data_IF_532376141066
#
_entry.id   IF_532376141066
#
_cell.length_a   1.000
_cell.length_b   1.000
_cell.length_c   1.000
_cell.angle_alpha   90.00
_cell.angle_beta   90.00
_cell.angle_gamma   90.00
#
_symmetry.space_group_name_H-M   'P 1'
#
loop_
_entity.id
_entity.type
_entity.pdbx_description
1 polymer ?
#
# COMPACT_ATOMS: atom_id res chain seq x y z
N UNK A 1 -8.45 44.37 -4.26
CA UNK A 1 -9.55 43.13 -3.76
C UNK A 1 -8.85 42.02 -4.55
N UNK A 2 -8.15 41.21 -3.31
CA UNK A 2 -7.39 39.91 -4.44
C UNK A 2 -8.59 38.81 -3.24
N UNK A 3 -9.29 38.61 -4.19
CA UNK A 3 -10.39 37.14 -3.79
C UNK A 3 -9.54 35.95 -3.77
N UNK A 4 -8.70 35.34 -2.28
CA UNK A 4 -8.64 33.92 -2.31
C UNK A 4 -9.30 33.21 -2.41
N UNK A 5 -9.71 31.80 -3.18
CA UNK A 5 -9.91 30.95 -3.02
C UNK A 5 -9.87 30.01 -2.42
N UNK A 6 -10.97 29.91 -1.70
CA UNK A 6 -10.62 28.58 -0.23
C UNK A 6 -10.78 27.37 -1.09
N UNK A 7 -9.69 26.47 -1.13
CA UNK A 7 -9.42 24.92 -1.66
C UNK A 7 -9.69 24.55 0.09
N UNK A 8 -10.63 24.27 0.38
CA UNK A 8 -10.71 22.94 1.43
C UNK A 8 -12.23 22.56 1.35
N UNK A 9 -11.49 21.49 0.94
CA UNK A 9 -12.33 20.18 0.16
C UNK A 9 -12.07 18.74 0.30
N UNK A 10 -11.01 18.78 0.82
CA UNK A 10 -9.71 17.11 0.62
C UNK A 10 -8.99 17.04 1.78
N UNK A 11 -9.73 17.01 3.16
CA UNK A 11 -8.69 16.86 4.18
C UNK A 11 -9.65 15.53 4.66
N UNK A 12 -10.12 14.85 3.72
CA UNK A 12 -11.50 13.69 4.96
C UNK A 12 -11.03 12.47 4.45
N UNK A 13 -9.94 12.21 4.04
CA UNK A 13 -9.59 10.76 3.94
C UNK A 13 -8.26 10.09 4.63
N UNK A 14 -7.55 10.82 5.51
CA UNK A 14 -6.89 10.74 6.84
C UNK A 14 -7.21 10.57 7.85
N UNK A 15 -8.12 9.53 8.55
CA UNK A 15 -8.19 10.06 10.18
C UNK A 15 -9.09 8.33 9.99
N UNK A 16 -9.47 7.49 9.20
CA UNK A 16 -9.82 6.02 10.29
C UNK A 16 -8.76 5.44 10.40
N UNK A 17 -8.33 5.37 11.53
CA UNK A 17 -7.51 4.39 12.54
C UNK A 17 -7.79 2.91 11.96
N UNK A 18 -6.74 2.22 12.21
CA UNK A 18 -6.74 0.76 11.89
C UNK A 18 -7.47 0.30 12.64
N UNK A 19 -8.60 -0.48 12.51
CA UNK A 19 -9.89 -1.34 13.83
C UNK A 19 -9.31 -2.26 14.61
N UNK A 20 -9.67 -1.94 15.88
CA UNK A 20 -9.23 -2.36 16.75
C UNK A 20 -8.91 -4.28 16.63
N UNK A 21 -9.76 -4.93 16.30
CA UNK A 21 -9.52 -6.19 15.63
C UNK A 21 -8.36 -6.69 15.24
N UNK A 22 -8.32 -5.50 14.09
CA UNK A 22 -6.88 -5.89 12.80
C UNK A 22 -5.36 -4.99 14.24
N UNK A 23 -5.45 -4.29 14.95
CA UNK A 23 -4.41 -3.66 15.64
C UNK A 23 -4.09 -5.14 16.74
N UNK A 24 -5.23 -5.76 17.17
CA UNK A 24 -5.12 -6.67 18.25
C UNK A 24 -4.37 -8.56 17.20
N UNK A 25 -4.82 -8.63 15.97
CA UNK A 25 -4.41 -9.97 15.16
C UNK A 25 -2.55 -9.37 14.93
N UNK A 26 -2.52 -8.07 14.92
CA UNK A 26 -0.88 -7.64 14.02
C UNK A 26 -0.46 -7.58 15.40
N UNK A 27 -0.60 -7.09 16.71
CA UNK A 27 -0.43 -7.53 17.92
C UNK A 27 0.09 -8.80 18.17
N UNK A 28 -1.14 -9.99 18.11
CA UNK A 28 -0.87 -11.01 18.65
C UNK A 28 -0.04 -12.31 18.11
N UNK A 29 0.23 -12.00 16.30
CA UNK A 29 1.31 -12.37 15.86
C UNK A 29 2.61 -11.86 16.00
N UNK A 30 3.02 -10.74 16.41
CA UNK A 30 4.25 -9.81 16.23
C UNK A 30 4.96 -10.73 17.69
N UNK A 31 3.71 -10.89 18.81
CA UNK A 31 4.23 -11.29 19.70
C UNK A 31 4.80 -12.61 20.02
N UNK A 32 4.49 -13.50 19.02
CA UNK A 32 4.45 -14.47 19.23
C UNK A 32 6.29 -14.56 18.98
N UNK A 33 7.02 -13.25 18.76
CA UNK A 33 8.47 -13.17 18.43
C UNK A 33 9.05 -12.75 19.58
N UNK A 34 8.23 -11.96 20.38
CA UNK A 34 8.75 -10.63 21.27
C UNK A 34 9.35 -11.80 22.72
N UNK A 35 8.55 -13.00 22.74
CA UNK A 35 9.48 -14.06 24.01
C UNK A 35 10.69 -13.97 24.15
N UNK A 36 11.27 -14.11 25.41
CA UNK A 36 12.82 -14.24 26.04
C UNK A 36 12.71 -15.72 25.01
N UNK A 37 12.26 -16.90 24.75
CA UNK A 37 12.85 -17.68 24.33
C UNK A 37 11.64 -17.96 22.81
N UNK A 38 12.48 -18.13 21.81
CA UNK A 38 11.36 -18.31 20.67
C UNK A 38 11.26 -19.35 20.18
N UNK A 39 9.77 -19.48 20.92
CA UNK A 39 8.93 -20.81 20.66
C UNK A 39 8.35 -20.92 19.37
N UNK A 40 7.93 -22.24 19.19
CA UNK A 40 7.50 -22.84 17.93
C UNK A 40 6.26 -21.95 17.49
N UNK A 41 5.40 -21.21 18.29
CA UNK A 41 4.28 -20.35 17.51
C UNK A 41 4.39 -19.60 16.82
N UNK A 42 5.91 -19.06 16.71
CA UNK A 42 6.26 -18.11 15.13
C UNK A 42 6.02 -19.08 14.05
N UNK A 43 6.00 -19.89 13.86
CA UNK A 43 5.75 -20.85 12.66
C UNK A 43 4.14 -20.34 11.89
N UNK A 44 3.37 -20.83 12.97
CA UNK A 44 2.20 -20.26 12.28
C UNK A 44 1.50 -18.40 12.06
N UNK A 45 2.41 -17.41 12.97
CA UNK A 45 2.63 -16.47 12.71
C UNK A 45 3.06 -16.13 11.32
N UNK A 46 3.83 -16.94 10.83
CA UNK A 46 4.79 -16.95 9.70
C UNK A 46 3.32 -16.98 8.33
N UNK A 47 3.04 -17.85 8.58
CA UNK A 47 1.89 -18.70 7.88
C UNK A 47 1.00 -17.75 7.73
N UNK A 48 0.10 -17.36 8.80
CA UNK A 48 -0.75 -16.40 8.66
C UNK A 48 -0.33 -15.07 8.03
N UNK A 49 0.73 -14.46 8.05
CA UNK A 49 0.85 -13.36 7.55
C UNK A 49 0.98 -13.49 6.00
N UNK A 50 1.59 -14.89 5.61
CA UNK A 50 1.54 -14.86 4.28
C UNK A 50 0.10 -15.03 3.33
N UNK A 51 -0.49 -15.54 4.42
CA UNK A 51 -2.18 -16.06 4.00
C UNK A 51 -2.51 -15.15 4.02
N UNK A 52 -2.70 -13.90 4.86
CA UNK A 52 -3.86 -12.86 5.16
C UNK A 52 -3.25 -11.63 4.26
N UNK A 53 -2.12 -11.35 4.07
CA UNK A 53 -1.53 -10.67 3.38
C UNK A 53 -1.22 -10.71 2.03
N UNK A 54 -0.50 -11.36 1.76
CA UNK A 54 0.05 -11.65 0.30
C UNK A 54 -1.15 -12.91 -0.37
N UNK A 55 -1.61 -13.65 0.15
CA UNK A 55 -2.60 -14.89 -0.24
C UNK A 55 -4.06 -13.82 -0.59
N UNK A 56 -4.44 -12.72 -0.03
CA UNK A 56 -5.76 -12.34 0.71
C UNK A 56 -6.77 -13.28 1.03
N UNK A 57 -6.08 -14.39 1.80
CA UNK A 57 -7.12 -15.52 2.26
C UNK A 57 -8.03 -15.19 3.60
N UNK A 58 -8.90 -14.88 3.81
CA UNK A 58 -9.65 -15.01 5.16
C UNK A 58 -10.16 -15.58 5.70
N UNK A 59 -10.19 -17.05 5.06
CA UNK A 59 -11.29 -18.09 5.68
C UNK A 59 -10.53 -18.60 7.25
N UNK A 60 -11.51 -18.85 7.76
CA UNK A 60 -10.54 -19.55 9.37
C UNK A 60 -10.53 -18.85 10.07
N UNK A 61 -10.45 -16.99 10.06
CA UNK A 61 -10.19 -16.09 10.49
C UNK A 61 -11.92 -15.88 12.01
N UNK A 62 -11.53 -15.14 12.53
CA UNK A 62 -12.84 -14.88 13.55
C UNK A 62 -13.59 -13.85 12.07
N UNK A 63 -14.84 -13.84 12.46
CA UNK A 63 -16.23 -12.99 11.49
C UNK A 63 -15.87 -11.48 11.75
N UNK A 64 -15.52 -11.16 12.81
CA UNK A 64 -15.04 -9.95 13.41
C UNK A 64 -14.05 -9.32 13.01
N UNK A 65 -12.62 -10.48 12.66
CA UNK A 65 -11.81 -9.86 12.29
C UNK A 65 -11.79 -9.74 10.71
N UNK A 66 -12.19 -10.66 10.31
CA UNK A 66 -12.44 -10.88 8.45
C UNK A 66 -13.18 -9.60 8.11
N UNK A 67 -14.45 -9.10 8.81
CA UNK A 67 -15.35 -8.00 8.80
C UNK A 67 -14.35 -6.56 8.77
N UNK A 68 -13.66 -6.73 10.11
CA UNK A 68 -12.81 -5.25 9.80
C UNK A 68 -11.77 -5.44 8.95
N UNK A 69 -10.83 -6.77 8.43
CA UNK A 69 -10.20 -6.21 7.37
C UNK A 69 -10.66 -5.77 6.35
N UNK A 70 -11.88 -6.47 5.81
CA UNK A 70 -12.62 -6.21 4.77
C UNK A 70 -13.61 -4.84 4.53
N UNK A 71 -13.20 -3.73 6.02
CA UNK A 71 -13.94 -2.42 6.03
C UNK A 71 -12.45 -1.47 5.43
N UNK A 72 -11.78 -1.93 5.53
CA UNK A 72 -10.40 -1.30 5.32
C UNK A 72 -9.80 -1.37 3.53
N UNK A 73 -8.77 -0.56 2.83
CA UNK A 73 -8.51 -1.53 1.89
C UNK A 73 -7.60 -2.27 2.12
N UNK A 74 -6.64 -3.10 1.13
CA UNK A 74 -5.87 -4.43 1.44
C UNK A 74 -4.51 -3.42 1.14
N UNK A 75 -4.59 -2.61 0.92
CA UNK A 75 -3.36 -1.39 0.90
C UNK A 75 -2.98 -1.02 2.18
N UNK A 76 -4.12 -0.14 2.90
CA UNK A 76 -3.88 0.49 4.24
C UNK A 76 -3.58 -1.03 5.26
N UNK A 77 -3.87 -2.10 5.06
CA UNK A 77 -3.67 -3.30 6.12
C UNK A 77 -2.54 -3.52 6.02
N UNK A 78 -2.05 -3.63 4.62
CA UNK A 78 -0.38 -3.89 4.12
C UNK A 78 0.42 -2.65 5.05
N UNK A 79 0.40 -1.30 4.89
CA UNK A 79 0.58 -0.60 5.85
C UNK A 79 1.11 -0.70 7.38
N UNK A 80 -0.65 -0.95 7.73
CA UNK A 80 -0.59 -1.42 8.60
C UNK A 80 0.15 -2.59 9.55
N UNK A 81 0.40 -3.59 8.88
CA UNK A 81 0.94 -4.78 9.09
C UNK A 81 2.73 -4.41 8.50
N UNK A 82 3.15 -4.01 7.74
CA UNK A 82 4.60 -3.77 7.38
C UNK A 82 5.79 -3.31 8.44
N UNK A 83 5.43 -2.67 9.82
CA UNK A 83 5.98 -2.73 10.77
C UNK A 83 6.45 -4.11 11.47
N UNK A 84 5.57 -4.66 11.99
CA UNK A 84 4.91 -5.62 12.35
C UNK A 84 5.94 -6.62 11.53
N UNK A 85 5.94 -7.13 10.36
CA UNK A 85 6.77 -8.01 9.21
C UNK A 85 8.13 -7.46 9.53
N UNK A 86 8.14 -6.81 9.38
CA UNK A 86 10.16 -6.24 9.69
C UNK A 86 10.61 -6.65 10.77
N UNK A 87 9.76 -6.10 12.22
CA UNK A 87 10.15 -6.62 13.47
C UNK A 87 10.19 -8.44 13.23
N UNK A 88 9.60 -9.29 12.67
CA UNK A 88 9.15 -10.59 13.00
C UNK A 88 10.54 -11.12 12.22
N UNK A 89 10.66 -10.70 11.28
CA UNK A 89 11.84 -11.06 9.89
C UNK A 89 13.02 -10.58 10.92
N UNK A 90 13.34 -9.52 11.29
CA UNK A 90 14.47 -9.45 12.03
C UNK A 90 14.72 -10.39 13.37
N UNK A 91 13.56 -10.73 13.99
CA UNK A 91 13.93 -11.36 15.30
C UNK A 91 14.51 -12.74 14.40
N UNK A 92 13.67 -13.10 13.76
CA UNK A 92 13.93 -15.10 12.89
C UNK A 92 15.59 -14.66 12.11
N UNK A 93 15.69 -13.69 11.67
CA UNK A 93 17.18 -13.69 11.10
C UNK A 93 18.07 -13.85 11.94
N UNK A 94 17.79 -13.00 13.32
CA UNK A 94 19.17 -12.82 14.12
C UNK A 94 19.21 -13.99 15.15
N UNK A 95 17.95 -15.54 15.20
CA UNK A 95 18.12 -16.14 15.89
C UNK A 95 18.47 -17.65 14.60
N UNK A 96 18.68 -17.27 13.33
CA UNK A 96 18.90 -18.55 11.82
C UNK A 96 19.98 -19.49 12.55
N UNK A 97 20.83 -19.22 13.25
CA UNK A 97 22.06 -19.90 13.65
C UNK A 97 21.61 -20.69 14.87
N UNK A 98 20.31 -20.07 15.60
CA UNK A 98 19.98 -21.08 16.67
C UNK A 98 18.76 -22.27 16.18
N UNK A 99 17.81 -21.50 14.99
CA UNK A 99 16.68 -22.23 14.91
C UNK A 99 17.16 -23.60 14.06
N UNK A 100 18.76 -24.18 14.05
CA UNK A 100 19.31 -25.33 13.72
C UNK A 100 19.33 -25.31 11.60
N UNK A 101 19.02 -23.74 11.29
CA UNK A 101 19.46 -23.96 9.74
C UNK A 101 20.49 -23.06 9.32
N UNK A 102 21.51 -23.21 9.70
CA UNK A 102 22.72 -22.52 9.68
C UNK A 102 23.21 -22.35 8.27
N UNK A 103 22.91 -23.15 7.07
CA UNK A 103 23.21 -23.15 5.87
C UNK A 103 22.25 -22.57 5.47
N UNK A 104 21.03 -22.72 5.36
CA UNK A 104 19.79 -22.06 4.53
C UNK A 104 18.51 -21.57 5.07
N UNK A 105 17.85 -21.22 4.75
CA UNK A 105 16.66 -20.50 5.21
C UNK A 105 15.29 -22.00 5.52
N UNK A 106 15.03 -22.04 6.42
CA UNK A 106 13.79 -22.94 6.75
C UNK A 106 12.79 -22.23 6.43
N UNK A 107 11.39 -22.87 6.54
CA UNK A 107 10.44 -22.59 5.94
C UNK A 107 9.41 -21.02 6.46
N UNK A 108 10.20 -21.73 7.73
CA UNK A 108 9.59 -20.33 8.46
C UNK A 108 10.04 -18.99 7.95
N UNK A 109 11.03 -18.88 7.69
CA UNK A 109 12.42 -17.69 7.56
C UNK A 109 12.34 -17.33 5.69
N UNK A 110 11.66 -18.14 4.98
CA UNK A 110 11.21 -18.31 3.78
C UNK A 110 10.32 -17.67 3.31
N UNK A 111 9.27 -18.00 3.97
CA UNK A 111 7.91 -17.29 4.33
C UNK A 111 7.09 -16.10 4.59
N UNK A 112 8.22 -15.43 5.74
CA UNK A 112 8.51 -14.09 6.44
C UNK A 112 9.01 -13.60 5.23
N UNK A 113 10.34 -13.76 5.06
CA UNK A 113 11.22 -12.85 4.04
C UNK A 113 10.07 -12.48 2.59
N UNK A 114 9.95 -14.04 2.02
CA UNK A 114 8.72 -13.75 0.93
C UNK A 114 7.86 -12.57 0.97
N UNK A 115 7.13 -12.21 2.46
CA UNK A 115 5.94 -11.75 2.64
C UNK A 115 6.05 -10.17 2.76
N UNK A 116 7.70 -10.29 3.00
CA UNK A 116 8.34 -8.98 3.78
C UNK A 116 8.51 -8.41 1.79
N UNK A 117 8.99 -8.85 0.66
CA UNK A 117 10.16 -8.99 -0.75
C UNK A 117 8.65 -8.39 -0.77
N UNK A 118 7.49 -9.01 -1.26
CA UNK A 118 6.24 -8.61 -1.70
C UNK A 118 5.81 -7.67 -1.01
N UNK A 119 5.67 -7.24 0.31
CA UNK A 119 5.27 -5.62 0.35
C UNK A 119 6.09 -4.69 0.14
N UNK A 120 7.74 -4.67 0.08
CA UNK A 120 7.99 -3.64 -0.68
C UNK A 120 8.45 -3.14 -2.14
N UNK A 121 7.93 -4.58 -2.77
CA UNK A 121 8.21 -4.42 -4.35
C UNK A 121 6.63 -4.41 -4.90
N UNK A 122 6.08 -5.67 -4.47
CA UNK A 122 4.90 -6.13 -5.31
C UNK A 122 4.12 -5.55 -5.22
N UNK A 123 3.45 -5.27 -3.28
CA UNK A 123 2.19 -5.00 -2.94
C UNK A 123 1.50 -3.92 -3.40
N UNK A 124 1.82 -2.78 -3.42
CA UNK A 124 1.85 -1.41 -3.74
C UNK A 124 0.77 -1.31 -5.51
N UNK A 125 1.33 -2.09 -6.17
CA UNK A 125 1.33 -2.26 -7.96
C UNK A 125 -0.45 -3.26 -7.78
N UNK A 126 0.02 -4.62 -6.87
CA UNK A 126 -1.24 -5.60 -6.51
C UNK A 126 -1.97 -4.84 -6.06
N UNK A 127 -2.35 -4.51 -4.78
CA UNK A 127 -3.51 -4.10 -3.93
C UNK A 127 -4.09 -2.62 -5.08
N UNK A 128 -3.46 -1.78 -5.51
CA UNK A 128 -3.97 -0.82 -6.86
C UNK A 128 -5.15 -1.47 -7.88
N UNK A 129 -4.65 -2.38 -8.33
CA UNK A 129 -5.21 -3.57 -9.30
C UNK A 129 -6.42 -4.05 -9.18
N UNK A 130 -6.98 -4.08 -7.80
CA UNK A 130 -8.44 -4.22 -7.59
C UNK A 130 -9.56 -4.01 -8.59
N UNK A 131 -10.07 -4.82 -9.65
CA UNK A 131 -10.94 -4.14 -10.41
C UNK A 131 -12.22 -4.01 -9.32
N UNK A 132 -12.57 -2.73 -9.44
CA UNK A 132 -14.16 -3.12 -9.08
C UNK A 132 -14.92 -3.68 -9.40
N UNK A 133 -15.47 -5.08 -8.89
CA UNK A 133 -15.64 -6.14 -8.70
C UNK A 133 -17.30 -5.43 -9.45
N UNK A 134 -17.79 -5.09 -10.88
CA UNK A 134 -19.24 -4.53 -11.10
C UNK A 134 -18.74 -4.91 -12.90
N UNK A 135 -18.44 -6.07 -13.28
CA UNK A 135 -18.71 -7.23 -14.62
C UNK A 135 -18.36 -8.59 -14.23
N UNK A 136 -19.64 -9.63 -14.51
CA UNK A 136 -19.43 -10.40 -15.40
C UNK A 136 -18.33 -12.06 -15.07
N UNK A 137 -18.98 -12.96 -14.23
CA UNK A 137 -18.44 -14.13 -14.58
C UNK A 137 -18.75 -14.53 -16.42
N UNK A 138 -17.56 -14.86 -16.51
CA UNK A 138 -18.03 -15.83 -17.94
C UNK A 138 -16.85 -16.72 -17.65
N UNK A 139 -17.18 -17.92 -16.87
CA UNK A 139 -16.52 -18.68 -17.04
C UNK A 139 -16.47 -19.51 -18.63
N UNK A 140 -15.55 -19.47 -19.63
CA UNK A 140 -15.77 -20.53 -20.87
C UNK A 140 -15.21 -21.58 -20.16
N UNK A 141 -16.34 -22.37 -20.26
CA UNK A 141 -15.82 -23.51 -20.11
C UNK A 141 -15.22 -24.62 -20.88
N UNK A 142 -13.71 -25.11 -20.85
CA UNK A 142 -13.29 -26.27 -22.14
C UNK A 142 -13.92 -27.36 -21.86
N UNK A 143 -14.50 -27.26 -23.39
CA UNK A 143 -15.40 -28.80 -23.91
C UNK A 143 -14.27 -28.89 -24.66
N UNK A 144 -13.86 -30.46 -24.26
CA UNK A 144 -12.66 -31.30 -25.60
C UNK A 144 -13.83 -31.72 -26.42
N UNK A 145 -13.28 -31.45 -27.61
CA UNK A 145 -13.42 -32.25 -28.62
C UNK A 145 -13.47 -33.74 -28.18
N UNK A 146 -14.58 -34.07 -29.27
CA UNK A 146 -14.94 -35.92 -29.59
C UNK A 146 -15.39 -36.07 -30.87
N UNK A 147 -15.06 -37.41 -31.34
CA UNK A 147 -15.80 -37.52 -33.05
C UNK A 147 -16.70 -37.83 -33.28
N UNK A 148 -17.35 -37.58 -34.44
CA UNK A 148 -18.06 -38.02 -35.36
C UNK A 148 -19.49 -39.07 -35.23
N UNK A 149 -20.30 -39.22 -36.63
CA UNK A 149 -20.21 -38.89 -37.88
C UNK A 149 -21.63 -39.06 -38.32
N UNK A 150 -21.70 -38.79 -39.76
CA UNK A 150 -22.87 -39.07 -41.09
C UNK A 150 -24.04 -37.80 -40.98
N UNK A 151 -24.23 -37.59 -42.05
CA UNK A 151 -23.80 -37.83 -43.79
C UNK A 151 -24.12 -37.04 -45.14
N UNK A 152 -23.70 -37.91 -46.07
CA UNK A 152 -24.07 -37.98 -47.04
C UNK A 152 -24.48 -36.39 -47.95
N UNK A 153 -24.19 -36.00 -49.08
CA UNK A 153 -24.85 -35.33 -50.31
C UNK A 153 -23.81 -35.29 -51.34
N UNK A 154 -23.54 -35.82 -52.64
CA UNK A 154 -22.31 -35.54 -53.20
C UNK A 154 -22.59 -34.45 -54.54
N UNK A 155 -21.84 -33.79 -55.21
CA UNK A 155 -21.78 -33.69 -56.53
C UNK A 155 -22.88 -31.99 -57.14
N UNK A 156 -22.03 -31.42 -57.88
CA UNK A 156 -22.32 -31.12 -59.62
C UNK A 156 -22.46 -29.39 -59.23
N UNK A 157 -21.29 -28.98 -60.30
CA UNK A 157 -20.84 -27.89 -60.86
C UNK A 157 -21.35 -27.87 -62.43
N UNK A 158 -21.40 -26.95 -63.19
CA UNK A 158 -20.87 -25.55 -63.07
C UNK A 158 -21.86 -24.86 -64.08
N UNK A 159 -21.69 -23.54 -64.75
CA UNK A 159 -21.08 -22.13 -64.28
C UNK A 159 -21.51 -20.63 -65.21
N UNK A 160 -21.35 -19.95 -64.54
CA UNK A 160 -20.79 -18.43 -65.46
C UNK A 160 -21.91 -17.28 -65.60
N UNK A 161 -20.88 -16.08 -65.95
CA UNK A 161 -22.00 -15.04 -66.08
C UNK A 161 -22.68 -14.19 -65.22
N UNK A 162 -22.50 -12.68 -65.40
CA UNK A 162 -21.73 -11.78 -65.86
C UNK A 162 -22.43 -10.68 -65.77
N UNK A 163 -21.65 -9.07 -65.21
CA UNK A 163 -22.51 -7.69 -65.12
C UNK A 163 -21.87 -6.97 -63.93
N UNK A 164 -20.74 -6.66 -64.71
CA UNK A 164 -20.50 -4.88 -64.63
C UNK A 164 -22.02 -3.93 -64.15
N UNK A 165 -21.51 -3.00 -63.95
CA UNK A 165 -21.10 -1.95 -63.61
C UNK A 165 -21.71 -0.77 -62.72
N UNK A 166 -21.04 0.34 -61.61
CA UNK A 166 -21.34 1.73 -61.92
C UNK A 166 -21.58 1.96 -60.22
N UNK A 167 -21.36 3.62 -59.99
CA UNK A 167 -20.78 4.25 -58.62
C UNK A 167 -21.55 5.28 -57.65
N UNK A 168 -21.21 5.55 -56.79
CA UNK A 168 -21.46 6.26 -55.94
C UNK A 168 -20.69 6.91 -54.97
N UNK A 169 -20.18 8.30 -54.98
CA UNK A 169 -19.51 8.81 -54.04
C UNK A 169 -19.80 9.22 -52.77
N UNK A 170 -19.16 9.69 -51.67
CA UNK A 170 -19.33 10.85 -51.13
C UNK A 170 -18.60 10.38 -49.31
N UNK A 171 -17.85 11.50 -49.05
CA UNK A 171 -17.63 12.19 -47.61
C UNK A 171 -17.60 11.45 -46.70
N UNK A 172 -16.60 11.21 -45.65
CA UNK A 172 -15.83 12.70 -44.98
C UNK A 172 -15.90 12.56 -43.74
N UNK A 173 -14.52 13.30 -43.27
CA UNK A 173 -14.15 13.04 -41.79
C UNK A 173 -15.17 12.76 -40.63
N UNK A 174 -14.40 12.45 -39.67
CA UNK A 174 -14.88 13.25 -38.06
C UNK A 174 -15.77 12.30 -36.99
N UNK A 175 -14.99 11.55 -36.23
CA UNK A 175 -15.67 11.55 -34.55
C UNK A 175 -14.47 10.97 -34.06
N UNK A 176 -13.72 11.91 -32.96
CA UNK A 176 -12.67 11.77 -32.73
C UNK A 176 -12.95 10.30 -31.56
N UNK A 177 -12.30 9.37 -30.87
CA UNK A 177 -12.22 8.72 -29.78
C UNK A 177 -11.52 9.99 -28.56
N UNK A 178 -12.16 9.85 -27.44
CA UNK A 178 -11.50 10.21 -26.60
C UNK A 178 -10.32 9.85 -25.58
N UNK A 179 -9.36 10.61 -25.95
CA UNK A 179 -7.95 10.56 -25.14
C UNK A 179 -8.40 10.10 -24.15
N UNK A 180 -7.91 9.17 -23.30
CA UNK A 180 -7.70 8.79 -21.89
C UNK A 180 -6.55 9.67 -21.57
N UNK A 181 -6.49 10.87 -21.21
CA UNK A 181 -5.54 11.26 -20.50
C UNK A 181 -5.55 11.26 -19.27
N UNK A 182 -5.28 10.70 -18.63
CA UNK A 182 -5.25 10.58 -17.08
C UNK A 182 -4.66 9.49 -16.11
N UNK A 183 -3.88 8.58 -17.02
CA UNK A 183 -3.41 7.13 -16.45
C UNK A 183 -1.94 7.50 -16.06
N UNK A 184 -1.35 8.89 -16.00
CA UNK A 184 -0.02 8.66 -15.54
C UNK A 184 0.31 9.19 -14.32
N UNK A 185 -0.72 10.59 -14.58
CA UNK A 185 -0.49 11.35 -13.03
C UNK A 185 -1.15 10.75 -12.19
N UNK A 186 -2.43 9.83 -11.72
CA UNK A 186 -3.32 9.27 -10.97
C UNK A 186 -2.38 8.33 -10.40
N UNK A 187 -1.66 7.34 -11.04
CA UNK A 187 -0.51 6.49 -11.13
C UNK A 187 0.57 6.71 -10.02
N UNK A 188 1.02 8.49 -10.58
CA UNK A 188 2.17 9.12 -9.65
C UNK A 188 2.04 9.48 -8.40
N UNK A 189 0.33 9.94 -8.18
CA UNK A 189 -0.29 10.24 -7.37
C UNK A 189 -0.55 9.12 -6.26
N UNK A 190 -0.84 8.24 -6.86
CA UNK A 190 -0.86 6.75 -6.13
C UNK A 190 0.59 6.75 -5.29
N UNK A 191 1.20 6.22 -6.42
CA UNK A 191 3.08 6.25 -5.21
C UNK A 191 3.53 7.11 -5.03
N UNK A 192 3.10 8.54 -4.48
CA UNK A 192 3.54 9.47 -3.57
C UNK A 192 2.54 8.94 -2.57
N UNK A 193 1.68 8.71 -2.19
CA UNK A 193 0.54 8.21 -1.24
C UNK A 193 1.24 7.14 -0.63
N UNK A 194 1.85 6.27 -1.43
CA UNK A 194 2.28 4.94 -0.91
C UNK A 194 2.71 5.32 0.43
N UNK A 195 3.32 6.12 1.11
CA UNK A 195 4.84 6.46 2.03
C UNK A 195 4.58 7.27 2.76
N UNK A 196 3.48 8.30 2.84
CA UNK A 196 3.28 8.77 4.11
C UNK A 196 4.02 9.02 5.13
N UNK A 197 3.62 7.41 5.48
CA UNK A 197 4.05 6.93 6.93
C UNK A 197 5.68 6.22 6.82
N UNK A 198 6.59 6.43 5.29
CA UNK A 198 7.57 5.48 5.20
C UNK A 198 8.53 5.98 6.04
N UNK A 199 8.82 7.30 6.45
CA UNK A 199 10.37 7.48 6.38
C UNK A 199 10.89 6.73 7.99
N UNK A 200 9.76 6.74 8.89
CA UNK A 200 9.64 5.70 10.03
C UNK A 200 10.07 4.44 9.62
N UNK A 201 9.17 3.60 8.46
CA UNK A 201 9.70 2.59 8.22
C UNK A 201 10.87 2.12 7.78
N UNK A 202 11.03 2.94 6.54
CA UNK A 202 12.52 2.68 6.05
C UNK A 202 13.60 2.98 6.84
N UNK A 203 13.19 4.10 7.79
CA UNK A 203 14.37 3.71 9.14
C UNK A 203 14.64 2.37 9.79
N UNK A 204 13.21 2.08 10.30
CA UNK A 204 12.57 0.89 11.01
C UNK A 204 13.55 -0.57 10.21
N UNK A 205 13.57 -0.31 8.71
CA UNK A 205 13.90 -1.58 7.98
C UNK A 205 15.68 -1.13 7.47
N UNK A 206 15.99 0.22 8.21
CA UNK A 206 17.91 0.21 7.76
C UNK A 206 18.32 -0.02 9.35
N UNK A 207 17.71 0.51 10.45
CA UNK A 207 17.89 0.05 11.71
C UNK A 207 18.53 -1.58 12.12
N UNK A 208 16.69 -2.44 11.56
CA UNK A 208 16.69 -3.35 11.77
C UNK A 208 17.90 -4.82 10.66
N UNK A 209 17.98 -4.44 10.25
CA UNK A 209 18.17 -5.69 8.72
C UNK A 209 19.99 -4.82 8.29
N UNK A 210 20.04 -3.43 8.65
CA UNK A 210 21.67 -2.98 8.36
C UNK A 210 22.79 -3.69 9.44
N UNK A 211 22.26 -4.34 10.56
CA UNK A 211 23.52 -5.33 11.31
C UNK A 211 23.14 -6.52 10.89
N UNK A 212 22.13 -7.11 10.09
CA UNK A 212 21.85 -8.79 9.75
C UNK A 212 22.09 -8.47 8.38
N UNK A 213 22.55 -7.85 7.79
CA UNK A 213 22.69 -8.16 6.32
C UNK A 213 23.43 -9.65 5.88
N UNK A 214 24.62 -9.81 6.56
CA UNK A 214 25.63 -11.10 6.43
C UNK A 214 24.48 -12.16 6.69
N UNK A 215 23.31 -12.13 7.37
CA UNK A 215 22.17 -13.55 7.83
C UNK A 215 21.85 -13.77 6.69
N UNK A 216 21.27 -13.25 5.53
CA UNK A 216 21.56 -13.67 4.08
C UNK A 216 22.37 -13.66 3.53
N UNK A 217 22.25 -14.93 2.12
CA UNK A 217 23.12 -15.01 1.59
C UNK A 217 22.29 -15.61 0.09
N UNK A 218 23.46 -15.03 -0.88
CA UNK A 218 22.58 -14.74 -2.47
C UNK A 218 22.16 -16.45 -2.57
N UNK A 219 22.78 -17.12 -2.12
CA UNK A 219 21.99 -18.68 -2.22
C UNK A 219 20.74 -19.04 -1.64
N UNK A 220 20.41 -18.10 -0.57
CA UNK A 220 18.98 -18.06 -0.16
C UNK A 220 17.96 -17.22 -0.85
N UNK A 221 18.65 -16.03 -1.91
CA UNK A 221 17.37 -15.78 -2.51
C UNK A 221 17.46 -16.45 -4.30
N UNK A 222 16.25 -18.01 -3.76
CA UNK A 222 15.97 -18.12 -5.05
C UNK A 222 14.79 -18.69 -5.27
N UNK A 223 14.20 -18.52 -6.48
CA UNK A 223 12.81 -19.13 -6.32
C UNK A 223 11.98 -17.91 -5.91
N UNK A 224 11.01 -18.45 -5.53
CA UNK A 224 9.68 -17.23 -5.05
C UNK A 224 10.85 -16.03 -4.05
N UNK A 225 11.96 -16.09 -3.66
CA UNK A 225 12.82 -15.65 -3.06
C UNK A 225 13.90 -14.29 -4.08
N UNK A 226 13.51 -14.85 -5.03
CA UNK A 226 14.72 -14.39 -6.36
C UNK A 226 14.23 -12.67 -6.40
N UNK A 227 13.25 -12.29 -6.52
CA UNK A 227 12.82 -11.24 -6.49
C UNK A 227 13.14 -10.18 -5.36
N UNK A 228 13.90 -10.86 -4.27
CA UNK A 228 14.92 -10.01 -3.14
C UNK A 228 16.16 -9.59 -3.18
N UNK A 229 16.43 -10.39 -4.51
CA UNK A 229 17.64 -9.81 -5.20
C UNK A 229 17.97 -7.88 -4.93
N UNK A 230 16.91 -7.91 -5.94
CA UNK A 230 17.33 -5.92 -6.24
C UNK A 230 17.12 -5.15 -5.04
N UNK A 231 16.67 -5.67 -3.73
CA UNK A 231 16.79 -5.06 -2.26
C UNK A 231 18.69 -5.32 -1.99
N UNK A 232 18.64 -6.81 -1.39
CA UNK A 232 19.98 -7.01 -0.76
C UNK A 232 20.99 -7.05 -1.78
N UNK A 233 21.23 -7.21 -2.80
CA UNK A 233 22.29 -6.82 -3.37
C UNK A 233 22.96 -5.81 -3.47
N UNK A 234 22.54 -4.23 -3.86
CA UNK A 234 22.69 -3.15 -3.43
C UNK A 234 22.99 -2.94 -1.84
N UNK A 235 22.24 -3.39 -0.65
CA UNK A 235 22.68 -3.32 0.46
C UNK A 235 24.09 -4.19 0.56
N UNK A 236 24.30 -4.92 0.34
CA UNK A 236 25.50 -5.78 0.60
C UNK A 236 26.68 -4.76 -0.13
N UNK A 237 26.71 -4.33 -1.21
CA UNK A 237 27.44 -3.04 -1.51
C UNK A 237 27.83 -1.88 -1.00
N UNK A 238 26.59 -1.55 0.05
CA UNK A 238 26.66 -0.27 0.94
C UNK A 238 25.77 0.74 -0.08
N UNK A 239 25.34 -0.10 -0.60
CA UNK A 239 24.30 1.50 -1.82
C UNK A 239 23.01 1.47 -1.18
N UNK A 240 22.52 2.26 -1.70
CA UNK A 240 20.72 2.29 -1.38
C UNK A 240 20.37 0.86 -2.65
N UNK A 241 19.11 0.65 -2.22
CA UNK A 241 18.47 0.32 -3.30
C UNK A 241 17.33 0.84 -4.24
N UNK A 242 17.48 0.47 -5.87
CA UNK A 242 16.86 1.39 -6.51
C UNK A 242 15.41 0.89 -6.49
N UNK A 243 14.54 0.83 -6.05
CA UNK A 243 12.99 0.40 -5.47
C UNK A 243 12.39 1.61 -4.57
N UNK A 244 11.59 2.31 -5.37
CA UNK A 244 10.65 3.01 -4.95
C UNK A 244 10.21 2.93 -3.53
N UNK A 245 10.15 1.86 -2.63
CA UNK A 245 10.06 1.77 -1.12
C UNK A 245 11.21 2.81 -0.75
N UNK A 246 12.38 2.67 -0.95
CA UNK A 246 13.55 3.38 -0.71
C UNK A 246 14.12 4.81 -1.27
N UNK A 247 13.63 4.98 -2.70
CA UNK A 247 14.02 6.08 -3.24
C UNK A 247 13.29 7.25 -3.84
N UNK A 248 11.88 7.18 -3.78
CA UNK A 248 10.70 7.65 -3.47
C UNK A 248 10.80 9.29 -3.16
N UNK A 249 10.71 10.47 -3.62
CA UNK A 249 10.71 11.26 -2.93
C UNK A 249 9.32 11.93 -2.05
N UNK A 250 9.68 11.89 -0.36
CA UNK A 250 8.41 12.33 0.47
C UNK A 250 8.03 13.87 0.56
N UNK A 251 7.23 14.40 0.51
CA UNK A 251 7.17 15.27 0.80
C UNK A 251 6.85 16.29 2.20
N UNK A 252 7.74 16.65 2.82
CA UNK A 252 7.72 17.02 4.53
C UNK A 252 6.08 17.52 4.97
N UNK A 253 5.97 16.37 6.30
CA UNK A 253 4.93 16.62 6.84
C UNK A 253 5.01 18.13 7.81
N UNK A 254 4.32 19.21 7.60
CA UNK A 254 4.21 20.07 8.67
C UNK A 254 3.16 19.54 9.53
N UNK A 255 3.64 19.59 10.55
CA UNK A 255 2.70 19.48 11.77
C UNK A 255 2.24 21.12 12.03
N UNK A 256 1.92 21.93 11.59
CA UNK A 256 1.70 23.05 12.07
C UNK A 256 0.19 22.85 13.13
N UNK A 257 0.78 23.31 14.53
CA UNK A 257 -0.27 23.20 15.53
C UNK A 257 -0.63 24.88 15.69
N UNK A 258 -1.59 24.81 14.99
CA UNK A 258 -2.22 26.27 15.37
C UNK A 258 -2.94 26.36 16.56
N UNK A 259 -2.49 27.11 17.75
CA UNK A 259 -3.45 27.28 18.18
C UNK A 259 -4.15 28.50 18.28
N UNK A 260 -5.70 27.64 18.05
CA UNK A 260 -6.35 28.28 17.41
C UNK A 260 -7.06 29.53 19.29
N UNK A 261 -6.69 30.81 19.44
CA UNK A 261 -7.07 31.55 20.13
C UNK A 261 -8.74 31.83 19.88
N UNK A 262 -9.52 31.64 20.98
CA UNK A 262 -10.77 31.71 21.14
C UNK A 262 -10.68 32.99 21.74
N UNK A 263 -10.65 33.97 21.00
CA UNK A 263 -10.79 35.74 22.11
C UNK A 263 -12.40 35.57 21.74
N UNK A 264 -12.83 35.67 23.35
CA UNK A 264 -14.77 36.02 23.32
C UNK A 264 -14.48 37.40 23.05
N UNK A 265 -15.36 37.94 21.79
CA UNK A 265 -15.70 38.68 21.25
C UNK A 265 -16.66 39.61 22.37
N UNK A 266 -15.77 40.40 22.65
CA UNK A 266 -16.50 41.67 23.65
C UNK A 266 -16.79 43.04 22.64
N UNK A 267 -18.28 42.16 22.33
CA UNK A 267 -19.60 43.35 21.67
C UNK A 267 -19.62 44.20 22.84
N UNK A 268 -18.49 45.88 22.79
CA UNK A 268 -18.94 47.19 23.56
C UNK A 268 -18.91 47.74 22.46
N UNK A 269 -20.17 49.12 21.95
CA UNK A 269 -20.41 50.50 21.28
C UNK A 269 -19.59 51.53 20.77
N UNK A 270 -19.07 52.55 20.28
CA UNK A 270 -19.15 53.18 20.43
C UNK A 270 -18.28 54.21 20.69
N UNK A 271 -18.28 55.11 19.78
CA UNK A 271 -16.69 56.56 19.85
C UNK A 271 -16.91 57.73 20.46
N UNK A 272 -15.82 58.31 20.60
CA UNK A 272 -16.26 59.91 20.83
C UNK A 272 -15.85 60.46 22.21
N UNK A 273 -14.71 61.29 22.58
CA UNK A 273 -14.67 62.00 23.92
C UNK A 273 -13.67 62.43 24.31
N UNK A 274 -13.40 63.92 23.96
CA UNK A 274 -11.82 64.51 24.30
C UNK A 274 -11.93 64.78 26.05
N UNK A 275 -10.21 64.54 26.53
CA UNK A 275 -9.11 65.84 26.69
C UNK A 275 -9.52 65.89 28.62
N UNK A 276 -8.29 65.62 28.93
CA UNK A 276 -7.12 65.60 30.51
C UNK A 276 -7.69 65.71 31.76
N UNK A 277 -6.60 65.46 32.21
CA UNK A 277 -5.99 65.67 33.67
C UNK A 277 -5.76 65.22 34.91
N UNK A 278 -4.90 64.60 35.64
CA UNK A 278 -4.24 65.02 36.89
C UNK A 278 -4.13 63.82 37.66
N UNK A 279 -3.07 64.01 38.61
CA UNK A 279 -1.97 62.69 38.74
C UNK A 279 -2.75 61.77 39.75
N UNK A 280 -1.07 60.71 40.32
CA UNK A 280 -0.63 60.70 40.85
C UNK A 280 -1.01 59.68 42.34
N UNK A 281 -1.40 58.57 43.22
CA UNK A 281 -0.56 58.49 44.77
C UNK A 281 0.18 56.83 44.78
N UNK A 282 1.25 57.01 45.13
CA UNK A 282 2.42 55.98 44.89
C UNK A 282 1.82 54.63 46.07
N UNK A 283 1.76 53.62 46.14
CA UNK A 283 2.28 52.51 47.00
C UNK A 283 2.65 51.34 46.01
N UNK A 284 4.42 51.66 46.97
CA UNK A 284 5.52 50.09 46.84
C UNK A 284 4.92 48.78 47.66
N UNK A 285 5.04 47.78 47.17
CA UNK A 285 5.36 46.73 48.31
C UNK A 285 6.12 45.33 47.27
N UNK A 286 7.19 45.28 47.04
CA UNK A 286 7.83 44.25 47.53
C UNK A 286 7.12 43.03 48.20
N UNK A 287 7.59 42.16 47.43
CA UNK A 287 8.77 40.84 47.07
C UNK A 287 8.87 40.16 48.71
N UNK A 288 8.27 38.87 48.71
CA UNK A 288 9.47 37.75 48.47
C UNK A 288 9.11 36.35 47.59
#
# INVERSE_FOLDING_TARGET
MVKRKSLDETDTECGKGIPFPIQTFLWRQTSAFLRPKLGKQYEASCVSFERVLVENKLHGLSPVLSEAIQSISRWELVQAALPHVLHCTAILLSNRNKLGHQDKLGVAETKLLHTLHWMLLEAAQECNQEPSLGHGWSGGSSSSAFLQPMGIGNQGSPPARGGQSGPGSGTGSGSGAPRCSGSLEEDEHARTKLFHKSMATVELFVFLFAPLIHRIKESDLTFRLASGLIIWQPMWEHRQPDVPAFSALIKPVRNIVTAKRNSPVNNQCSPCGSRNQGPMVSVRLRQQ
#
